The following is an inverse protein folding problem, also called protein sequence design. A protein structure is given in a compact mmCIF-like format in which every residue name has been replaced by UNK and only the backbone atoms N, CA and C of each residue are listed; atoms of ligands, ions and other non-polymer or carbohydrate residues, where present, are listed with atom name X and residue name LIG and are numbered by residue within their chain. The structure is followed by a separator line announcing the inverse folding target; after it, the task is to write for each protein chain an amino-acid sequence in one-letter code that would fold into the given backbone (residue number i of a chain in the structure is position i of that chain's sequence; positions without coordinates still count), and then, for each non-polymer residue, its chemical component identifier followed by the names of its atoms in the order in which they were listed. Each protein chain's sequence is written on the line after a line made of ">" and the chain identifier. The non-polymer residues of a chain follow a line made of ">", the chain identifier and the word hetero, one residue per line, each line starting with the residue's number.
data_IF_897739805771
#
_entry.id   IF_897739805771
#
_cell.length_a   1.000
_cell.length_b   1.000
_cell.length_c   1.000
_cell.angle_alpha   90.00
_cell.angle_beta   90.00
_cell.angle_gamma   90.00
#
_symmetry.space_group_name_H-M   'P 1'
#
loop_
_entity.id
_entity.type
_entity.pdbx_description
1 polymer ?
#
# COMPACT_ATOMS: atom_id res chain seq x y z
N UNK A 1 22.29 0.49 3.46
CA UNK A 1 20.95 -0.30 4.23
C UNK A 1 20.03 1.05 4.60
N UNK A 2 19.31 1.76 3.51
CA UNK A 2 18.06 2.25 4.59
C UNK A 2 17.65 2.09 5.60
N UNK A 3 17.55 2.93 6.70
CA UNK A 3 17.05 2.86 8.45
C UNK A 3 15.45 2.98 7.73
N UNK A 4 14.67 2.38 7.54
CA UNK A 4 13.26 1.88 7.62
C UNK A 4 12.87 2.13 8.85
N UNK A 5 12.56 2.67 9.68
CA UNK A 5 11.73 2.94 11.10
C UNK A 5 10.33 2.94 10.55
N UNK A 6 10.01 1.70 11.50
CA UNK A 6 8.69 1.54 11.60
C UNK A 6 7.81 2.22 12.47
N UNK A 7 6.89 3.22 11.56
CA UNK A 7 6.18 4.17 12.68
C UNK A 7 4.88 3.57 12.86
N UNK A 8 4.12 3.62 14.26
CA UNK A 8 2.59 3.38 14.21
C UNK A 8 2.06 4.56 14.57
N UNK A 9 1.12 4.79 13.90
CA UNK A 9 0.05 6.31 14.50
C UNK A 9 -1.24 5.30 14.19
N UNK A 10 -1.84 5.55 15.66
CA UNK A 10 -2.73 4.96 15.66
C UNK A 10 -4.02 5.45 15.54
N UNK A 11 -3.64 6.80 15.44
CA UNK A 11 -5.01 8.19 14.61
C UNK A 11 -4.91 7.67 13.38
N UNK A 12 -3.92 7.31 12.87
CA UNK A 12 -4.05 7.74 11.12
C UNK A 12 -5.23 7.38 10.37
N UNK A 13 -6.00 6.45 10.96
CA UNK A 13 -7.28 5.85 10.60
C UNK A 13 -8.03 7.12 10.47
N UNK A 14 -8.09 8.02 11.47
CA UNK A 14 -9.38 8.72 11.40
C UNK A 14 -8.19 10.54 10.22
N UNK A 15 -7.60 10.15 10.24
CA UNK A 15 -6.93 11.36 9.18
C UNK A 15 -6.98 11.04 7.57
N UNK A 16 -6.48 9.51 7.39
CA UNK A 16 -6.49 8.57 5.82
C UNK A 16 -6.88 7.54 6.10
N UNK A 17 -8.96 8.21 6.13
CA UNK A 17 -9.21 6.41 6.03
C UNK A 17 -8.95 5.44 4.82
N UNK A 18 -8.94 6.12 3.51
CA UNK A 18 -8.45 5.37 2.37
C UNK A 18 -7.36 4.63 1.91
N UNK A 19 -5.97 5.29 2.83
CA UNK A 19 -5.04 4.51 2.95
C UNK A 19 -5.17 3.49 4.07
N UNK A 20 -5.90 4.02 5.19
CA UNK A 20 -6.50 2.93 6.31
C UNK A 20 -7.29 1.49 5.51
N UNK A 21 -7.95 1.88 4.47
CA UNK A 21 -9.03 0.91 3.89
C UNK A 21 -7.67 0.16 3.15
N UNK A 22 -7.66 0.51 2.35
CA UNK A 22 -5.59 0.24 1.19
C UNK A 22 -5.22 -1.04 1.95
N UNK A 23 -4.79 -0.67 3.20
CA UNK A 23 -3.86 -1.35 4.41
C UNK A 23 -4.52 -3.04 4.49
N UNK A 24 -5.95 -2.23 5.02
CA UNK A 24 -6.48 -4.10 4.82
C UNK A 24 -6.85 -4.27 3.97
N UNK A 25 -7.45 -3.85 2.58
CA UNK A 25 -7.49 -4.76 1.47
C UNK A 25 -6.62 -5.65 0.93
N UNK A 26 -5.28 -5.07 1.24
CA UNK A 26 -4.02 -5.61 1.19
C UNK A 26 -3.57 -6.97 1.95
N UNK A 27 -4.34 -6.63 3.02
CA UNK A 27 -4.12 -7.97 3.77
C UNK A 27 -2.98 -7.61 5.16
N UNK A 28 -3.35 -6.18 5.80
CA UNK A 28 -2.86 -5.75 6.32
C UNK A 28 -0.94 -5.10 6.05
N UNK A 29 -1.08 -5.16 4.70
CA UNK A 29 0.48 -4.59 4.01
C UNK A 29 0.51 -3.05 4.53
N UNK A 30 1.72 -2.85 5.29
CA UNK A 30 1.83 -1.01 5.42
C UNK A 30 2.76 -0.41 4.53
N UNK A 31 2.87 0.68 4.91
CA UNK A 31 3.31 1.69 3.88
C UNK A 31 4.99 1.68 4.39
N UNK A 32 5.91 1.59 3.14
CA UNK A 32 7.20 2.42 3.71
C UNK A 32 6.98 4.00 3.22
N UNK A 33 7.82 4.25 4.58
CA UNK A 33 8.21 5.77 4.66
C UNK A 33 9.25 6.20 4.08
N UNK A 34 9.45 6.91 3.54
CA UNK A 34 10.92 7.10 2.87
C UNK A 34 11.84 8.77 3.67
N UNK A 35 12.62 8.63 3.35
CA UNK A 35 13.16 10.01 4.16
C UNK A 35 12.88 11.34 3.81
N UNK A 36 12.31 11.86 2.62
CA UNK A 36 12.00 12.83 2.27
C UNK A 36 10.28 12.71 2.46
N UNK A 37 10.19 11.89 3.18
CA UNK A 37 8.62 12.30 3.81
C UNK A 37 7.49 11.78 2.78
N UNK A 38 7.75 10.79 1.68
CA UNK A 38 7.31 10.71 0.54
C UNK A 38 6.67 8.91 1.48
N UNK A 39 5.38 8.01 1.04
CA UNK A 39 5.12 6.94 1.39
C UNK A 39 4.92 5.77 0.08
N UNK A 40 5.23 5.13 0.36
CA UNK A 40 4.59 3.95 -0.62
C UNK A 40 4.15 2.47 -0.14
N UNK A 41 3.21 1.67 -0.60
CA UNK A 41 2.59 0.57 -0.14
C UNK A 41 3.67 -0.30 -1.46
N UNK A 42 4.36 -1.14 -0.48
CA UNK A 42 5.34 -2.49 -1.21
C UNK A 42 5.27 -3.08 -0.29
N UNK A 43 5.59 -4.47 -0.91
CA UNK A 43 6.15 -5.55 0.16
C UNK A 43 6.64 -6.02 -0.35
N UNK A 44 7.94 -6.93 -0.10
CA UNK A 44 9.20 -7.27 -0.46
C UNK A 44 9.18 -8.92 -0.21
N UNK A 45 9.16 -9.42 -0.75
CA UNK A 45 9.47 -11.29 -1.20
C UNK A 45 10.38 -11.85 -1.40
N UNK A 46 11.47 -12.41 -0.68
CA UNK A 46 12.76 -12.65 -1.11
C UNK A 46 13.28 -11.67 -1.94
N UNK A 47 13.79 -11.76 -3.38
CA UNK A 47 14.23 -11.07 -3.92
C UNK A 47 13.54 -10.10 -5.03
N UNK A 48 11.92 -10.33 -5.05
CA UNK A 48 10.55 -9.93 -5.56
C UNK A 48 9.98 -8.67 -4.84
N UNK A 49 10.27 -7.46 -5.03
CA UNK A 49 9.24 -6.10 -4.68
C UNK A 49 7.99 -6.16 -5.75
N UNK A 50 7.04 -6.24 -4.72
CA UNK A 50 5.70 -5.87 -5.16
C UNK A 50 5.33 -4.08 -4.89
N UNK A 51 4.64 -3.94 -5.65
CA UNK A 51 4.40 -2.48 -5.89
C UNK A 51 2.79 -1.92 -5.96
N UNK A 52 2.24 -1.57 -4.99
CA UNK A 52 0.35 -1.77 -4.96
C UNK A 52 0.44 0.10 -4.95
N UNK A 53 1.68 0.81 -5.21
CA UNK A 53 0.99 2.53 -5.14
C UNK A 53 2.41 2.63 -6.19
N UNK A 54 2.21 4.32 -6.41
CA UNK A 54 2.83 5.16 -6.79
C UNK A 54 3.45 5.91 -5.09
N UNK A 55 4.85 6.72 -5.20
CA UNK A 55 5.41 7.00 -4.16
C UNK A 55 4.99 8.12 -4.44
N UNK A 56 4.41 8.87 -3.59
CA UNK A 56 3.96 10.01 -2.89
C UNK A 56 3.67 10.72 -1.64
N UNK A 57 3.70 11.86 -1.20
CA UNK A 57 3.46 12.19 -0.11
C UNK A 57 2.24 12.03 0.65
N UNK A 58 2.11 12.03 2.28
CA UNK A 58 0.76 11.04 2.66
C UNK A 58 -0.61 11.76 2.05
N UNK A 59 -0.60 12.87 1.90
CA UNK A 59 -2.12 13.74 1.78
C UNK A 59 -2.44 13.25 -0.11
N UNK A 60 -1.02 13.03 -0.80
CA UNK A 60 -1.38 12.65 -2.37
C UNK A 60 -1.86 11.24 -2.41
N UNK A 61 -1.60 10.22 -1.75
CA UNK A 61 -1.48 9.16 -1.41
C UNK A 61 -2.94 8.59 -0.92
N UNK A 62 -3.78 9.34 -0.06
CA UNK A 62 -4.80 9.39 0.39
C UNK A 62 -5.82 9.71 -0.76
N UNK A 63 -5.46 10.62 -1.61
CA UNK A 63 -5.98 11.10 -2.81
C UNK A 63 -6.25 10.34 -3.47
N UNK A 64 -4.66 9.43 -3.88
CA UNK A 64 -4.69 7.81 -4.79
C UNK A 64 -5.55 7.21 -4.29
N UNK A 65 -5.32 6.22 -3.49
CA UNK A 65 -6.57 5.42 -2.60
C UNK A 65 -7.84 5.53 -2.50
N UNK A 66 -8.20 6.45 -2.90
CA UNK A 66 -9.54 7.25 -2.61
C UNK A 66 -10.60 6.69 -4.10
N UNK A 67 -9.60 7.59 -4.83
CA UNK A 67 -9.48 7.58 -6.34
C UNK A 67 -9.28 5.93 -7.46
N UNK A 68 -8.69 4.86 -6.71
CA UNK A 68 -8.70 3.75 -7.10
C UNK A 68 -9.39 2.80 -5.86
N UNK A 69 -9.73 2.98 -5.20
CA UNK A 69 -10.38 1.80 -4.22
C UNK A 69 -11.14 1.22 -4.39
N UNK A 70 -12.24 1.20 -5.60
CA UNK A 70 -12.80 0.01 -6.27
C UNK A 70 -11.50 -0.93 -6.97
N UNK A 71 -10.40 -0.57 -7.24
CA UNK A 71 -9.47 -2.04 -7.87
C UNK A 71 -8.87 -2.16 -6.97
N UNK A 72 -8.83 -1.93 -5.37
CA UNK A 72 -8.52 -2.33 -4.47
C UNK A 72 -9.33 -3.54 -4.32
N UNK A 73 -10.31 -3.58 -3.70
CA UNK A 73 -11.93 -4.05 -3.53
C UNK A 73 -11.55 -5.05 -4.48
N UNK A 74 -11.41 -5.37 -5.93
CA UNK A 74 -11.89 -6.14 -6.59
C UNK A 74 -10.78 -6.80 -6.43
N UNK A 75 -9.55 -6.68 -6.30
CA UNK A 75 -7.79 -6.98 -6.25
C UNK A 75 -8.32 -8.31 -5.10
N UNK A 76 -8.76 -7.35 -4.14
CA UNK A 76 -9.34 -8.30 -2.83
C UNK A 76 -9.57 -9.15 -3.12
N UNK A 77 -11.10 -9.19 -3.38
CA UNK A 77 -12.31 -10.51 -3.76
C UNK A 77 -12.01 -11.19 -4.43
N UNK A 78 -11.14 -10.78 -5.26
CA UNK A 78 -10.23 -11.79 -6.07
C UNK A 78 -9.69 -12.68 -5.75
N UNK A 79 -8.61 -12.09 -4.71
CA UNK A 79 -7.49 -13.21 -3.85
C UNK A 79 -7.94 -13.10 -2.35
N UNK A 80 -8.80 -13.50 -2.05
CA UNK A 80 -9.14 -13.27 -0.95
C UNK A 80 -8.92 -14.44 -0.15
N UNK A 81 -8.59 -15.51 -0.42
CA UNK A 81 -8.09 -16.67 0.11
C UNK A 81 -6.64 -16.98 0.75
N UNK A 82 -5.98 -16.58 -0.51
CA UNK A 82 -4.91 -15.83 -0.32
C UNK A 82 -4.32 -14.66 0.31
N UNK A 83 -5.08 -13.74 0.38
CA UNK A 83 -4.83 -13.06 1.23
C UNK A 83 -5.21 -13.61 2.92
N UNK A 84 -6.06 -14.08 2.70
CA UNK A 84 -6.17 -14.65 4.53
C UNK A 84 -5.75 -16.02 4.51
N UNK A 85 -4.81 -16.29 4.22
CA UNK A 85 -3.56 -17.13 4.17
C UNK A 85 -2.27 -16.44 4.33
N UNK A 86 -1.99 -15.64 4.10
CA UNK A 86 -1.22 -14.21 4.35
C UNK A 86 -0.14 -14.29 3.45
N UNK A 87 -0.63 -14.82 2.33
CA UNK A 87 0.11 -14.29 0.68
C UNK A 87 0.06 -13.11 0.33
N UNK A 88 1.22 -12.56 -0.38
CA UNK A 88 1.67 -11.69 -0.62
C UNK A 88 1.25 -11.66 -2.34
N UNK A 89 0.47 -11.27 -3.11
CA UNK A 89 -0.05 -11.65 -4.09
C UNK A 89 0.07 -10.30 -5.21
N UNK A 90 0.96 -10.66 -6.42
CA UNK A 90 1.49 -9.38 -6.85
C UNK A 90 -0.12 -8.97 -7.52
N UNK A 91 0.29 -7.45 -7.80
CA UNK A 91 -1.25 -6.28 -8.43
C UNK A 91 -0.51 -6.12 -9.68
N UNK A 92 -1.69 -5.88 -10.92
CA UNK A 92 -1.00 -5.40 -11.82
C UNK A 92 -0.89 -3.96 -11.36
N UNK A 93 0.32 -3.53 -12.25
CA UNK A 93 0.76 -2.10 -12.11
C UNK A 93 -0.55 -0.86 -12.35
N UNK A 94 0.17 0.20 -11.70
CA UNK A 94 -0.71 1.39 -12.29
C UNK A 94 0.06 2.84 -12.83
N UNK A 95 -0.29 2.24 -14.47
CA UNK A 95 0.42 2.78 -15.12
C UNK A 95 0.59 4.89 -14.81
N UNK A 96 1.59 5.53 -14.72
CA UNK A 96 2.89 5.37 -15.60
C UNK A 96 4.07 5.65 -14.37
N UNK A 97 4.69 4.23 -14.58
CA UNK A 97 6.00 4.40 -13.57
C UNK A 97 7.04 5.27 -14.78
N UNK A 98 7.09 7.01 -13.98
CA UNK A 98 8.45 7.25 -14.18
C UNK A 98 9.29 7.09 -12.96
N UNK A 99 10.09 5.79 -13.40
CA UNK A 99 11.15 6.10 -12.37
C UNK A 99 12.11 7.33 -12.73
#
# INVERSE_FOLDING_TARGET
>A
MDNQVTHFNPDGASTFPHIAAVEILLGGVGRSMFPDGTEQFLEVVGETVHVYSPRLVPAELERFCQTNLERYQAFHEENEEAIQNYECVPMAPFGSERL
#
